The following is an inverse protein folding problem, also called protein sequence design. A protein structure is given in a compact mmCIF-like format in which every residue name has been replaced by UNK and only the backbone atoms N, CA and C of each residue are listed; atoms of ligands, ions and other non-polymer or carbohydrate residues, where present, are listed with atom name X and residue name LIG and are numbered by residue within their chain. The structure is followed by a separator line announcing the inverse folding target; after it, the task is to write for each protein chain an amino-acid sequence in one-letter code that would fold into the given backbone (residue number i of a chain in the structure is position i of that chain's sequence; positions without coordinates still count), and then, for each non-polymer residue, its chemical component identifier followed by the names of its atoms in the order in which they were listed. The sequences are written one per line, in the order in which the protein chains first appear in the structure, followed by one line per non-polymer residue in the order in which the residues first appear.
data_IF_808084233215
#
_entry.id   IF_808084233215
#
_cell.length_a   1.000
_cell.length_b   1.000
_cell.length_c   1.000
_cell.angle_alpha   90.00
_cell.angle_beta   90.00
_cell.angle_gamma   90.00
#
_symmetry.space_group_name_H-M   'P 1'
#
loop_
_entity.id
_entity.type
_entity.pdbx_description
1 polymer ?
#
# COMPACT_ATOMS: atom_id res chain seq x y z
N UNK A 1 -15.09 -27.64 -62.54
CA UNK A 1 -15.48 -26.73 -61.01
C UNK A 1 -14.38 -26.64 -59.69
N UNK A 2 -13.42 -25.61 -60.27
CA UNK A 2 -12.82 -25.50 -59.05
C UNK A 2 -13.70 -24.72 -57.42
N UNK A 3 -13.00 -25.33 -56.51
CA UNK A 3 -13.37 -25.40 -54.93
C UNK A 3 -13.47 -23.71 -55.14
N UNK A 4 -14.29 -23.28 -54.29
CA UNK A 4 -14.23 -21.95 -53.69
C UNK A 4 -13.54 -21.94 -52.82
N UNK A 5 -12.37 -20.57 -52.71
CA UNK A 5 -11.47 -20.51 -51.35
C UNK A 5 -12.01 -19.49 -50.68
N UNK A 6 -12.51 -20.00 -49.21
CA UNK A 6 -13.40 -19.19 -48.36
C UNK A 6 -12.07 -17.52 -48.16
N UNK A 7 -12.68 -16.86 -47.71
CA UNK A 7 -11.96 -15.43 -47.40
C UNK A 7 -11.67 -15.54 -45.81
N UNK A 8 -9.98 -15.31 -45.99
CA UNK A 8 -9.52 -15.01 -44.29
C UNK A 8 -9.80 -13.92 -44.02
N UNK A 9 -10.12 -14.26 -42.71
CA UNK A 9 -10.81 -13.46 -41.95
C UNK A 9 -9.43 -12.26 -41.24
N UNK A 10 -9.47 -10.98 -41.21
CA UNK A 10 -8.75 -10.14 -40.99
C UNK A 10 -8.26 -10.26 -39.45
N UNK A 11 -6.83 -10.27 -39.03
CA UNK A 11 -7.01 -9.93 -37.67
C UNK A 11 -7.98 -8.70 -36.87
N UNK A 12 -8.38 -8.72 -35.99
CA UNK A 12 -8.87 -7.61 -35.15
C UNK A 12 -7.78 -6.62 -35.01
N UNK A 13 -8.07 -5.21 -35.18
CA UNK A 13 -7.12 -4.19 -35.08
C UNK A 13 -6.80 -4.12 -33.46
N UNK A 14 -5.76 -3.89 -32.73
CA UNK A 14 -5.67 -3.36 -31.43
C UNK A 14 -6.56 -2.28 -31.04
N UNK A 15 -7.16 -2.22 -29.88
CA UNK A 15 -7.38 -0.55 -29.50
C UNK A 15 -6.63 0.30 -29.68
N UNK A 16 -7.24 1.52 -30.11
CA UNK A 16 -6.20 2.87 -29.97
C UNK A 16 -6.28 3.00 -28.82
N UNK A 17 -4.83 3.74 -28.42
CA UNK A 17 -4.82 4.55 -27.22
C UNK A 17 -5.58 5.39 -26.41
N UNK A 18 -6.71 6.28 -27.27
CA UNK A 18 -8.03 6.85 -26.28
C UNK A 18 -8.58 5.49 -25.92
N UNK A 19 -8.63 4.48 -26.14
CA UNK A 19 -9.81 3.01 -25.99
C UNK A 19 -9.46 2.78 -24.50
N UNK A 20 -7.71 2.70 -24.48
CA UNK A 20 -7.13 2.50 -23.31
C UNK A 20 -7.03 3.30 -22.11
N UNK A 21 -6.99 5.14 -22.72
CA UNK A 21 -7.41 6.01 -21.64
C UNK A 21 -8.89 6.65 -21.18
N UNK A 22 -9.78 5.50 -21.87
CA UNK A 22 -11.51 5.59 -21.48
C UNK A 22 -11.53 4.65 -20.63
N UNK A 23 -11.14 3.50 -20.37
CA UNK A 23 -11.24 2.38 -19.54
C UNK A 23 -11.42 2.92 -18.11
N UNK A 24 -12.94 2.43 -17.68
CA UNK A 24 -13.67 2.88 -16.53
C UNK A 24 -12.65 2.62 -15.56
N UNK A 25 -11.68 1.51 -15.26
CA UNK A 25 -10.92 1.23 -14.74
C UNK A 25 -9.44 1.93 -14.44
N UNK A 26 -9.52 2.41 -15.44
CA UNK A 26 -8.68 3.61 -15.28
C UNK A 26 -8.57 4.92 -14.65
N UNK A 27 -10.02 5.10 -14.85
CA UNK A 27 -10.74 6.26 -14.14
C UNK A 27 -11.23 6.18 -12.50
N UNK A 28 -11.69 4.97 -12.53
CA UNK A 28 -11.45 4.94 -10.74
C UNK A 28 -10.45 4.74 -10.40
N UNK A 29 -9.44 3.92 -10.04
CA UNK A 29 -7.94 4.18 -10.17
C UNK A 29 -7.54 5.70 -10.21
N UNK A 30 -7.65 6.42 -11.16
CA UNK A 30 -7.01 7.63 -10.89
C UNK A 30 -7.78 8.36 -9.79
N UNK A 31 -9.26 8.13 -9.97
CA UNK A 31 -10.08 8.80 -8.70
C UNK A 31 -9.48 8.39 -7.17
N UNK A 32 -9.68 7.34 -6.84
CA UNK A 32 -9.01 6.87 -5.64
C UNK A 32 -7.27 7.63 -4.88
N UNK A 33 -6.77 7.03 -6.11
CA UNK A 33 -5.64 7.86 -6.23
C UNK A 33 -5.54 9.52 -6.00
N UNK A 34 -6.45 10.41 -6.52
CA UNK A 34 -6.75 11.92 -6.17
C UNK A 34 -7.43 11.79 -4.96
N UNK A 35 -8.17 10.82 -4.81
CA UNK A 35 -9.22 10.99 -3.54
C UNK A 35 -8.10 10.91 -2.28
N UNK A 36 -6.83 9.98 -2.18
CA UNK A 36 -5.47 9.99 -1.74
C UNK A 36 -4.99 11.06 -1.57
N UNK A 37 -4.37 11.69 -2.91
CA UNK A 37 -3.59 12.98 -2.59
C UNK A 37 -4.30 14.04 -1.95
N UNK A 38 -5.16 14.41 -1.83
CA UNK A 38 -6.22 15.11 -1.35
C UNK A 38 -6.63 15.25 0.29
N UNK A 39 -6.79 14.29 0.46
CA UNK A 39 -6.62 13.85 2.27
C UNK A 39 -5.14 13.88 2.86
N UNK A 40 -3.94 13.51 2.01
CA UNK A 40 -2.77 13.60 2.52
C UNK A 40 -2.55 15.53 2.60
N UNK A 41 -2.78 15.87 1.65
CA UNK A 41 -2.68 17.82 1.80
C UNK A 41 -3.86 18.03 2.46
N UNK A 42 -5.49 17.91 2.84
CA UNK A 42 -6.17 18.53 4.09
C UNK A 42 -5.36 18.25 4.98
N UNK A 43 -5.12 16.49 5.69
CA UNK A 43 -3.99 15.88 6.87
C UNK A 43 -2.71 17.41 7.13
N UNK A 44 -2.20 17.50 6.37
CA UNK A 44 -0.90 18.64 6.20
C UNK A 44 -1.57 19.88 6.71
N UNK A 45 -2.94 20.83 6.11
CA UNK A 45 -3.57 21.87 6.82
C UNK A 45 -3.94 21.99 7.81
N UNK A 46 -4.34 20.57 8.79
CA UNK A 46 -4.48 20.66 10.06
C UNK A 46 -3.41 20.68 10.96
N UNK A 47 -2.79 20.48 10.33
CA UNK A 47 -1.55 20.82 12.04
C UNK A 47 -1.01 22.21 12.28
N UNK A 48 -1.58 23.04 13.62
CA UNK A 48 -1.26 24.34 13.65
C UNK A 48 0.08 24.74 13.71
N UNK A 49 0.44 25.73 12.56
CA UNK A 49 1.80 26.09 11.98
C UNK A 49 2.15 26.54 13.22
N UNK A 50 3.69 26.07 13.65
CA UNK A 50 4.86 26.63 13.97
C UNK A 50 5.18 28.21 13.80
N UNK A 51 5.10 28.96 14.16
CA UNK A 51 5.51 30.59 14.62
C UNK A 51 6.21 30.64 14.04
N UNK A 52 6.80 31.74 12.73
CA UNK A 52 8.27 32.28 11.97
C UNK A 52 8.81 32.67 13.01
N UNK A 53 9.71 32.11 12.97
CA UNK A 53 11.45 32.67 13.97
C UNK A 53 11.60 34.40 13.70
N UNK A 54 11.79 35.14 13.89
CA UNK A 54 12.42 36.33 13.36
C UNK A 54 13.76 36.32 13.04
N UNK A 55 14.45 37.10 13.01
CA UNK A 55 15.76 37.95 12.57
C UNK A 55 16.81 37.73 13.76
N UNK A 56 18.05 37.27 13.51
CA UNK A 56 19.08 37.87 14.41
C UNK A 56 19.66 38.83 15.01
N UNK A 57 19.52 39.00 16.25
CA UNK A 57 19.37 40.24 17.16
C UNK A 57 21.35 39.74 17.44
N UNK A 58 22.47 40.77 17.15
CA UNK A 58 23.82 40.45 17.63
C UNK A 58 23.75 40.33 19.50
N UNK A 59 25.03 40.16 19.76
CA UNK A 59 25.34 39.64 21.02
C UNK A 59 25.92 41.19 21.85
N UNK A 60 25.11 40.95 23.21
CA UNK A 60 26.17 41.70 24.16
C UNK A 60 27.25 41.61 24.69
N UNK A 61 27.96 42.15 25.28
CA UNK A 61 29.44 41.72 26.20
C UNK A 61 28.80 42.21 27.72
N UNK A 62 29.20 41.47 28.84
CA UNK A 62 29.75 41.96 30.21
C UNK A 62 29.09 41.65 31.02
N UNK A 63 29.74 40.90 32.11
CA UNK A 63 29.47 40.78 33.50
C UNK A 63 29.21 41.44 34.43
N UNK A 64 28.95 41.78 35.62
CA UNK A 64 28.58 41.03 36.39
C UNK A 64 27.52 41.39 37.76
N UNK A 65 26.61 41.12 38.36
CA UNK A 65 26.84 41.12 39.61
C UNK A 65 24.90 41.32 40.43
N UNK A 66 24.72 40.62 41.77
CA UNK A 66 23.86 41.03 42.97
C UNK A 66 22.07 39.84 43.18
N UNK A 67 22.68 39.41 44.10
CA UNK A 67 22.02 38.42 45.13
C UNK A 67 22.15 39.57 45.96
N UNK A 68 20.94 39.91 47.50
CA UNK A 68 19.34 38.83 47.45
C UNK A 68 18.47 39.99 47.70
N UNK A 69 17.52 39.20 47.55
CA UNK A 69 16.24 39.95 48.37
C UNK A 69 15.11 39.45 48.48
N UNK A 70 14.49 39.03 49.85
CA UNK A 70 13.60 38.23 50.27
C UNK A 70 12.67 39.07 50.76
N UNK A 71 10.68 38.62 50.48
CA UNK A 71 9.79 38.88 50.65
C UNK A 71 8.91 38.10 50.02
N UNK A 72 7.94 37.00 51.31
CA UNK A 72 7.15 37.55 51.58
C UNK A 72 5.89 37.99 51.94
N UNK A 73 4.25 37.57 52.06
CA UNK A 73 3.04 38.17 52.34
C UNK A 73 2.64 38.43 51.07
N UNK A 74 1.30 37.80 51.14
CA UNK A 74 -0.21 37.04 51.55
C UNK A 74 -1.15 36.67 51.14
N UNK A 75 -2.16 35.97 51.40
CA UNK A 75 -3.64 35.43 51.51
C UNK A 75 -4.42 36.57 50.16
N UNK A 76 -5.11 35.57 49.67
CA UNK A 76 -6.24 34.92 49.68
C UNK A 76 -7.94 36.40 49.13
N UNK A 77 -9.36 35.78 49.52
CA UNK A 77 -9.88 35.29 48.69
C UNK A 77 -11.03 36.16 47.86
N UNK A 78 -11.75 35.84 46.80
CA UNK A 78 -13.40 36.01 46.63
C UNK A 78 -14.21 35.28 45.53
N UNK A 79 -14.66 34.30 45.69
CA UNK A 79 -16.51 34.36 45.93
C UNK A 79 -17.03 35.12 44.57
N UNK A 80 -17.41 34.19 43.87
CA UNK A 80 -18.34 34.50 42.61
C UNK A 80 -19.38 33.89 42.65
N UNK A 81 -20.67 34.55 43.40
CA UNK A 81 -22.20 33.15 43.41
C UNK A 81 -22.75 34.63 42.10
N UNK A 82 -23.43 33.51 42.14
CA UNK A 82 -25.23 34.25 41.45
C UNK A 82 -25.08 34.05 39.82
N UNK A 83 -26.66 33.35 39.74
CA UNK A 83 -27.12 33.35 38.35
C UNK A 83 -27.84 32.02 38.19
N UNK A 84 -29.21 31.89 38.74
CA UNK A 84 -30.03 31.19 38.81
C UNK A 84 -31.52 31.70 37.49
N UNK A 85 -31.71 31.00 36.38
CA UNK A 85 -32.73 31.88 35.35
C UNK A 85 -33.79 30.98 35.24
N UNK A 86 -34.90 31.51 34.79
CA UNK A 86 -36.20 30.76 35.06
C UNK A 86 -36.54 30.21 34.21
N UNK A 87 -37.34 29.11 34.60
CA UNK A 87 -37.83 27.62 33.62
C UNK A 87 -38.80 28.23 32.64
N UNK A 88 -38.69 27.82 31.28
CA UNK A 88 -39.46 27.77 30.37
C UNK A 88 -40.61 26.78 30.40
N UNK A 89 -41.69 26.91 29.73
CA UNK A 89 -42.81 25.60 30.03
C UNK A 89 -42.89 24.85 28.66
N UNK A 90 -43.12 23.58 28.64
CA UNK A 90 -43.17 22.52 28.09
C UNK A 90 -43.81 22.99 26.86
N UNK A 91 -43.79 22.58 25.37
CA UNK A 91 -43.59 22.20 24.54
C UNK A 91 -45.33 21.28 24.35
N UNK A 92 -46.17 20.97 23.83
CA UNK A 92 -46.70 19.69 23.23
C UNK A 92 -46.44 18.66 22.51
N UNK A 93 -46.11 17.68 22.56
CA UNK A 93 -46.01 16.99 21.38
C UNK A 93 -46.68 17.33 19.81
N UNK A 94 -46.58 16.88 18.44
CA UNK A 94 -47.06 16.42 17.58
C UNK A 94 -48.06 15.46 17.42
N UNK A 95 -49.30 15.52 16.72
CA UNK A 95 -50.06 13.96 16.82
C UNK A 95 -49.48 12.76 15.67
N UNK A 96 -49.56 11.82 16.43
CA UNK A 96 -48.98 10.87 15.51
C UNK A 96 -50.01 10.28 14.20
N UNK A 97 -49.20 10.69 12.67
CA UNK A 97 -49.95 10.26 11.67
C UNK A 97 -48.80 9.15 11.09
N UNK A 98 -49.14 7.71 11.01
CA UNK A 98 -48.39 6.77 10.82
C UNK A 98 -49.29 5.70 10.40
N UNK A 99 -49.52 5.51 8.95
CA UNK A 99 -50.49 5.00 8.60
C UNK A 99 -50.23 3.57 8.53
N UNK A 100 -50.15 2.75 9.16
CA UNK A 100 -50.21 1.25 8.79
C UNK A 100 -50.34 0.55 7.52
N UNK A 101 -49.12 0.12 7.04
CA UNK A 101 -48.56 -0.99 6.28
C UNK A 101 -49.16 -2.44 6.61
N UNK A 102 -49.70 -3.24 6.15
CA UNK A 102 -49.88 -4.52 6.60
C UNK A 102 -48.48 -5.14 6.62
N UNK A 103 -48.06 -5.74 7.81
CA UNK A 103 -46.87 -7.09 8.32
C UNK A 103 -47.07 -7.95 7.84
N UNK A 104 -46.59 -8.47 6.82
CA UNK A 104 -46.54 -10.14 5.87
C UNK A 104 -46.25 -10.97 7.01
N UNK A 105 -46.69 -11.22 7.80
CA UNK A 105 -46.33 -12.53 8.66
C UNK A 105 -46.05 -13.81 7.35
N UNK A 106 -44.56 -13.85 7.67
CA UNK A 106 -44.06 -14.84 6.81
C UNK A 106 -43.73 -15.93 7.67
N UNK A 107 -44.50 -16.96 7.71
CA UNK A 107 -44.58 -18.21 8.75
C UNK A 107 -43.27 -18.94 8.95
N UNK A 108 -42.26 -18.60 9.92
CA UNK A 108 -41.31 -18.95 10.05
C UNK A 108 -41.26 -20.66 10.57
N UNK A 109 -41.06 -21.45 10.08
CA UNK A 109 -40.57 -22.46 10.46
C UNK A 109 -40.00 -23.05 11.78
N UNK A 110 -40.82 -23.54 13.13
CA UNK A 110 -40.15 -23.69 14.35
C UNK A 110 -39.32 -24.77 13.98
N UNK A 111 -37.67 -24.56 14.59
CA UNK A 111 -36.85 -25.25 14.50
C UNK A 111 -37.02 -26.48 15.62
N UNK A 112 -36.80 -27.37 15.21
CA UNK A 112 -37.06 -28.08 16.86
C UNK A 112 -35.87 -28.16 18.23
N UNK A 113 -36.62 -27.70 19.11
CA UNK A 113 -35.74 -27.76 20.64
C UNK A 113 -34.94 -28.61 21.26
N UNK A 114 -33.64 -27.54 20.71
CA UNK A 114 -32.06 -28.39 21.24
C UNK A 114 -31.01 -28.00 20.48
N UNK A 115 -30.96 -27.55 19.30
CA UNK A 115 -30.15 -27.10 18.78
C UNK A 115 -30.01 -25.55 19.13
N UNK A 116 -28.69 -25.45 19.68
CA UNK A 116 -28.40 -23.74 20.42
C UNK A 116 -28.60 -22.95 18.81
N UNK A 117 -29.44 -22.04 18.70
CA UNK A 117 -30.02 -21.63 16.94
C UNK A 117 -28.53 -20.45 17.09
N UNK A 118 -27.68 -20.73 15.90
CA UNK A 118 -26.70 -19.29 15.40
C UNK A 118 -25.31 -20.11 15.59
N UNK A 119 -24.42 -21.12 15.97
CA UNK A 119 -23.31 -21.63 15.22
C UNK A 119 -23.43 -22.14 13.59
N UNK A 120 -23.23 -21.15 12.89
CA UNK A 120 -22.65 -21.50 11.66
C UNK A 120 -21.40 -22.15 11.51
N UNK A 121 -21.65 -24.10 11.74
CA UNK A 121 -20.68 -24.52 12.19
C UNK A 121 -19.23 -24.28 10.93
N UNK A 122 -18.24 -24.09 11.63
CA UNK A 122 -16.84 -23.98 11.38
C UNK A 122 -16.13 -22.79 11.06
N UNK A 123 -16.51 -21.76 10.67
CA UNK A 123 -15.68 -20.78 10.50
C UNK A 123 -15.14 -20.11 12.16
N UNK A 124 -13.96 -19.81 12.57
CA UNK A 124 -13.25 -19.71 13.38
C UNK A 124 -13.89 -17.84 13.29
N UNK A 125 -14.54 -17.70 14.78
CA UNK A 125 -14.48 -16.08 15.30
C UNK A 125 -13.27 -15.46 15.53
N UNK A 126 -13.53 -14.15 14.82
CA UNK A 126 -12.82 -13.09 15.34
C UNK A 126 -11.57 -12.99 14.86
N UNK A 127 -11.38 -14.13 13.95
CA UNK A 127 -9.94 -14.61 12.78
C UNK A 127 -10.52 -14.71 11.34
N UNK A 128 -9.05 -13.37 11.02
CA UNK A 128 -10.02 -13.10 9.97
C UNK A 128 -9.17 -14.09 8.70
N UNK A 129 -10.14 -14.60 7.33
CA UNK A 129 -9.76 -15.38 6.81
C UNK A 129 -9.83 -14.43 5.19
N UNK A 130 -9.06 -15.09 4.42
CA UNK A 130 -9.28 -14.48 2.77
C UNK A 130 -9.86 -15.81 2.50
N UNK A 131 -10.64 -15.35 1.27
CA UNK A 131 -11.63 -15.93 0.11
C UNK A 131 -10.75 -15.83 -1.31
N UNK A 132 -10.51 -16.77 -2.36
CA UNK A 132 -10.31 -16.37 -3.62
C UNK A 132 -11.54 -17.29 -4.23
N UNK A 133 -12.15 -16.15 -5.24
CA UNK A 133 -13.15 -16.39 -6.18
C UNK A 133 -12.48 -16.37 -7.33
N UNK A 134 -12.70 -17.53 -8.13
CA UNK A 134 -12.17 -18.19 -9.02
C UNK A 134 -13.34 -17.95 -10.58
N UNK A 135 -14.15 -17.84 -9.89
CA UNK A 135 -15.18 -17.74 -11.38
C UNK A 135 -15.69 -16.04 -11.60
N UNK A 136 -15.95 -16.09 -12.78
CA UNK A 136 -16.36 -14.50 -13.08
C UNK A 136 -17.16 -13.58 -11.87
N UNK A 137 -16.82 -12.84 -11.51
CA UNK A 137 -17.25 -12.28 -10.23
C UNK A 137 -18.35 -11.60 -10.95
N UNK A 138 -19.73 -11.51 -10.33
CA UNK A 138 -21.26 -11.40 -10.74
C UNK A 138 -20.95 -9.80 -10.89
N UNK A 139 -21.83 -9.22 -11.81
CA UNK A 139 -22.08 -7.44 -12.30
C UNK A 139 -21.57 -6.86 -10.81
N UNK A 140 -21.95 -7.15 -9.68
CA UNK A 140 -22.35 -6.41 -8.59
C UNK A 140 -20.49 -6.37 -8.09
N UNK A 141 -19.51 -7.20 -8.52
CA UNK A 141 -18.62 -7.02 -7.96
C UNK A 141 -17.24 -7.20 -9.20
N UNK A 142 -17.91 -6.41 -10.12
CA UNK A 142 -16.74 -6.49 -11.35
C UNK A 142 -16.06 -5.33 -11.15
N UNK A 143 -14.57 -5.80 -11.58
CA UNK A 143 -13.38 -5.01 -11.42
C UNK A 143 -12.92 -4.70 -9.68
N UNK A 144 -13.45 -5.31 -9.06
CA UNK A 144 -12.88 -5.58 -7.79
C UNK A 144 -12.22 -6.39 -7.84
N UNK A 145 -11.24 -6.78 -6.58
CA UNK A 145 -9.98 -8.09 -6.94
C UNK A 145 -10.69 -9.34 -6.43
N UNK A 146 -10.43 -10.29 -7.11
CA UNK A 146 -10.73 -11.53 -6.36
C UNK A 146 -10.47 -12.33 -5.65
N UNK A 147 -9.98 -11.44 -4.50
CA UNK A 147 -9.54 -12.12 -3.02
C UNK A 147 -10.46 -10.56 -2.03
N UNK A 148 -10.80 -11.47 -1.04
CA UNK A 148 -11.23 -10.86 0.11
C UNK A 148 -11.15 -11.31 1.01
N UNK A 149 -11.25 -10.49 2.04
CA UNK A 149 -11.38 -10.55 3.58
C UNK A 149 -12.51 -11.31 4.07
N UNK A 150 -12.55 -12.09 5.07
CA UNK A 150 -14.32 -12.76 5.24
C UNK A 150 -13.50 -13.01 7.01
N UNK A 151 -14.40 -12.31 7.59
CA UNK A 151 -15.09 -12.42 9.39
C UNK A 151 -15.92 -13.04 9.43
N UNK A 152 -16.19 -13.54 10.41
CA UNK A 152 -17.20 -14.14 11.64
C UNK A 152 -16.86 -13.54 13.06
N UNK A 153 -17.83 -12.69 13.40
CA UNK A 153 -17.26 -12.17 15.27
C UNK A 153 -18.35 -13.24 16.22
N UNK A 154 -17.28 -13.33 17.19
CA UNK A 154 -17.84 -13.60 18.43
C UNK A 154 -18.86 -13.24 19.02
N UNK A 155 -19.52 -13.30 20.23
CA UNK A 155 -21.05 -12.31 21.13
C UNK A 155 -19.77 -10.78 21.50
N UNK A 156 -18.79 -11.46 21.66
CA UNK A 156 -17.18 -10.63 22.36
C UNK A 156 -17.68 -9.56 21.56
N UNK A 157 -16.74 -10.40 20.13
CA UNK A 157 -16.26 -9.54 18.73
C UNK A 157 -17.32 -8.59 18.53
N UNK A 158 -19.02 -8.66 18.27
CA UNK A 158 -19.99 -7.65 18.06
C UNK A 158 -19.81 -6.28 19.16
N UNK A 159 -19.10 -6.49 20.05
CA UNK A 159 -19.35 -5.58 21.54
C UNK A 159 -18.59 -5.12 21.27
N UNK A 160 -16.95 -5.25 21.01
CA UNK A 160 -15.76 -4.92 20.87
C UNK A 160 -15.76 -4.50 19.67
N UNK A 161 -16.55 -4.49 18.49
CA UNK A 161 -16.19 -3.92 17.41
C UNK A 161 -17.55 -2.99 17.04
N UNK A 162 -17.85 -2.23 18.05
CA UNK A 162 -19.33 -1.48 17.90
C UNK A 162 -18.96 -0.40 17.57
N UNK A 163 -17.15 -0.18 17.52
CA UNK A 163 -17.11 1.61 16.83
C UNK A 163 -16.52 1.46 15.30
N UNK A 164 -16.73 0.34 14.63
CA UNK A 164 -15.95 -0.03 13.02
C UNK A 164 -16.79 1.52 12.71
N UNK A 165 -17.59 1.57 12.62
CA UNK A 165 -18.41 2.71 11.59
C UNK A 165 -17.46 4.34 12.32
N UNK A 166 -16.41 3.95 13.12
CA UNK A 166 -15.89 5.59 13.30
C UNK A 166 -14.39 5.03 12.74
N UNK A 167 -13.85 4.12 12.55
CA UNK A 167 -13.05 3.68 12.03
C UNK A 167 -13.20 3.77 10.48
N UNK A 168 -14.17 3.12 9.48
CA UNK A 168 -14.42 3.51 8.24
C UNK A 168 -14.80 4.55 8.33
N UNK A 169 -15.07 5.68 8.91
CA UNK A 169 -15.47 7.29 9.17
C UNK A 169 -13.79 7.23 9.10
N UNK A 170 -13.40 7.39 9.45
CA UNK A 170 -11.58 7.67 9.80
C UNK A 170 -11.04 7.43 8.28
N UNK A 171 -11.17 6.53 8.04
CA UNK A 171 -10.26 5.63 6.82
C UNK A 171 -11.09 6.08 5.32
N UNK A 172 -12.54 6.82 5.30
CA UNK A 172 -13.23 6.92 4.12
C UNK A 172 -13.73 8.60 4.11
N UNK A 173 -13.41 9.59 4.92
CA UNK A 173 -14.24 10.72 5.36
C UNK A 173 -15.18 10.49 5.06
N UNK A 174 -15.82 12.02 4.15
CA UNK A 174 -16.94 11.98 3.29
C UNK A 174 -17.74 10.72 2.54
N UNK A 175 -16.43 9.80 2.38
CA UNK A 175 -16.71 8.73 1.53
C UNK A 175 -17.79 7.34 1.61
N UNK A 176 -18.05 7.64 3.12
CA UNK A 176 -18.67 6.36 3.70
C UNK A 176 -20.05 6.32 2.67
N UNK A 177 -20.39 7.20 2.08
CA UNK A 177 -21.45 7.13 1.29
C UNK A 177 -21.50 6.38 0.54
N UNK A 178 -20.18 5.71 -0.07
CA UNK A 178 -20.26 4.61 -1.38
C UNK A 178 -19.76 3.41 -0.82
N UNK A 179 -20.00 3.11 0.42
CA UNK A 179 -20.76 1.71 1.02
C UNK A 179 -21.61 0.97 0.41
N UNK A 180 -21.88 0.20 -0.05
CA UNK A 180 -22.66 -1.00 -0.94
C UNK A 180 -22.83 -2.16 -0.12
N UNK A 181 -23.89 -2.50 0.56
CA UNK A 181 -24.05 -3.56 1.04
C UNK A 181 -24.63 -4.70 0.04
N UNK A 182 -24.09 -6.18 -0.14
CA UNK A 182 -24.88 -6.87 -0.81
C UNK A 182 -25.45 -8.20 0.02
N UNK A 183 -26.44 -8.77 -0.48
CA UNK A 183 -26.83 -10.25 0.17
C UNK A 183 -26.37 -11.20 -0.24
N UNK A 184 -26.69 -12.55 -0.31
CA UNK A 184 -26.74 -13.66 -0.56
C UNK A 184 -27.27 -13.81 -2.24
N UNK A 185 -28.30 -12.84 -2.50
CA UNK A 185 -28.90 -13.24 -3.57
C UNK A 185 -27.81 -12.58 -4.87
N UNK A 186 -27.26 -11.18 -4.36
CA UNK A 186 -26.80 -10.28 -5.39
C UNK A 186 -25.26 -11.41 -5.64
N UNK A 187 -25.04 -11.94 -5.06
CA UNK A 187 -22.95 -12.82 -5.35
C UNK A 187 -23.35 -14.09 -4.91
N UNK A 188 -24.03 -15.14 -5.43
CA UNK A 188 -23.96 -16.67 -5.31
C UNK A 188 -23.02 -17.31 -5.75
N UNK A 189 -21.59 -16.58 -5.62
CA UNK A 189 -20.37 -17.52 -6.08
C UNK A 189 -19.92 -17.30 -4.80
N UNK A 190 -19.90 -16.15 -4.19
CA UNK A 190 -19.55 -16.08 -2.37
C UNK A 190 -20.33 -17.28 -1.83
N UNK A 191 -21.46 -17.13 -1.82
CA UNK A 191 -22.16 -17.99 -1.30
C UNK A 191 -21.97 -19.71 -1.22
N UNK A 192 -21.59 -20.06 -2.84
CA UNK A 192 -20.76 -21.31 -2.89
C UNK A 192 -19.22 -20.90 -2.49
N UNK A 193 -18.05 -20.62 -2.55
CA UNK A 193 -17.30 -20.56 -1.93
C UNK A 193 -16.92 -20.41 -0.45
N UNK A 194 -18.06 -20.11 0.61
CA UNK A 194 -18.23 -20.06 2.05
C UNK A 194 -18.83 -21.63 2.50
N UNK A 195 -19.92 -22.15 1.47
CA UNK A 195 -20.79 -23.00 1.70
C UNK A 195 -21.96 -22.84 2.44
N UNK A 196 -22.26 -21.42 2.58
CA UNK A 196 -23.05 -21.18 3.98
C UNK A 196 -24.28 -19.70 2.89
N UNK A 197 -25.23 -19.47 3.58
CA UNK A 197 -26.12 -18.44 2.42
C UNK A 197 -26.04 -17.21 3.95
N UNK A 198 -25.45 -17.79 5.21
CA UNK A 198 -25.32 -16.69 6.00
C UNK A 198 -24.27 -15.45 6.23
N UNK A 199 -24.47 -14.75 5.27
CA UNK A 199 -23.27 -13.79 5.39
C UNK A 199 -23.93 -12.37 4.56
N UNK A 200 -23.41 -11.28 4.72
CA UNK A 200 -23.29 -9.91 4.03
C UNK A 200 -22.00 -9.86 3.41
N UNK A 201 -21.69 -9.21 2.35
CA UNK A 201 -21.16 -8.49 1.91
C UNK A 201 -20.91 -7.07 1.59
N UNK A 202 -19.73 -6.37 2.13
CA UNK A 202 -19.60 -5.20 1.98
C UNK A 202 -18.43 -4.29 1.21
N UNK A 203 -18.71 -3.52 -0.27
CA UNK A 203 -17.88 -3.39 -0.78
C UNK A 203 -17.63 -1.48 -0.65
N UNK A 204 -16.68 -1.36 -1.18
CA UNK A 204 -16.40 0.03 -1.29
C UNK A 204 -15.20 0.07 -2.82
N UNK A 205 -16.25 0.63 -3.51
CA UNK A 205 -15.62 0.36 -4.75
C UNK A 205 -14.69 1.82 -5.08
N UNK A 206 -14.86 2.88 -4.51
CA UNK A 206 -13.75 3.60 -4.70
C UNK A 206 -12.42 3.71 -4.09
N UNK A 207 -11.95 2.30 -3.47
CA UNK A 207 -10.70 1.71 -3.17
C UNK A 207 -10.55 0.89 -3.62
N UNK A 208 -11.57 -0.20 -4.44
CA UNK A 208 -11.59 -1.42 -4.98
C UNK A 208 -11.38 -2.46 -3.75
N UNK A 209 -11.62 -1.87 -3.19
CA UNK A 209 -11.81 -3.23 -1.60
C UNK A 209 -13.30 -3.73 -1.25
N UNK A 210 -13.32 -4.45 -1.42
CA UNK A 210 -14.71 -5.53 -0.45
C UNK A 210 -14.29 -6.97 0.57
N UNK A 211 -14.97 -6.62 1.38
CA UNK A 211 -15.26 -7.87 2.52
C UNK A 211 -16.28 -8.72 3.25
N UNK A 212 -16.12 -9.66 2.90
CA UNK A 212 -17.44 -10.37 3.38
C UNK A 212 -17.27 -10.71 5.23
N UNK A 213 -18.78 -10.96 5.53
CA UNK A 213 -19.38 -11.09 6.95
C UNK A 213 -20.16 -11.88 7.49
N UNK A 214 -19.74 -13.35 8.14
CA UNK A 214 -20.25 -14.38 8.38
C UNK A 214 -21.23 -14.21 9.90
N UNK A 215 -22.36 -14.66 9.67
CA UNK A 215 -22.67 -14.91 11.19
C UNK A 215 -24.73 -15.20 11.46
N UNK A 216 -24.95 -15.82 12.07
CA UNK A 216 -26.40 -16.06 12.49
C UNK A 216 -27.66 -14.98 12.39
N UNK A 217 -27.37 -14.13 12.52
CA UNK A 217 -28.12 -12.43 12.08
C UNK A 217 -27.47 -11.42 11.53
N UNK A 218 -28.87 -10.74 10.73
CA UNK A 218 -28.27 -9.61 10.09
C UNK A 218 -27.34 -8.45 10.42
N UNK A 219 -27.65 -8.14 12.09
CA UNK A 219 -26.61 -7.40 12.44
C UNK A 219 -25.17 -7.94 12.26
N UNK A 220 -24.66 -9.06 12.78
CA UNK A 220 -23.71 -9.49 13.17
C UNK A 220 -23.05 -9.87 11.78
N UNK A 221 -23.71 -10.12 10.86
CA UNK A 221 -23.14 -10.12 9.10
C UNK A 221 -22.75 -8.54 8.67
N UNK A 222 -23.51 -7.92 8.61
CA UNK A 222 -23.17 -6.64 8.52
C UNK A 222 -21.61 -6.15 9.15
N UNK A 223 -22.26 -6.25 10.37
CA UNK A 223 -21.15 -5.70 11.60
C UNK A 223 -19.39 -6.51 11.26
N UNK A 224 -20.10 -7.48 10.97
CA UNK A 224 -18.44 -8.80 10.55
C UNK A 224 -17.74 -8.01 9.44
N UNK A 225 -18.98 -7.43 8.14
CA UNK A 225 -18.67 -7.53 6.53
C UNK A 225 -17.76 -5.64 7.12
N UNK A 226 -18.32 -5.29 7.59
CA UNK A 226 -17.75 -3.59 7.96
C UNK A 226 -16.23 -3.92 8.63
N UNK A 227 -16.10 -4.57 9.40
CA UNK A 227 -14.87 -5.21 10.12
C UNK A 227 -13.45 -5.86 9.10
N UNK A 228 -14.20 -6.17 8.42
CA UNK A 228 -13.01 -7.05 7.39
C UNK A 228 -12.68 -5.88 6.05
N UNK A 229 -13.93 -5.35 6.02
CA UNK A 229 -13.48 -4.10 5.23
C UNK A 229 -12.94 -3.50 5.70
N UNK A 230 -12.77 -2.23 6.87
CA UNK A 230 -11.90 -1.54 7.68
C UNK A 230 -10.80 -2.32 7.31
N UNK A 231 -10.40 -3.50 8.19
CA UNK A 231 -9.03 -3.86 7.76
C UNK A 231 -8.60 -4.05 6.35
N UNK A 232 -9.52 -4.29 5.16
CA UNK A 232 -9.20 -4.29 3.93
C UNK A 232 -8.39 -3.19 3.30
N UNK A 233 -9.02 -2.09 3.64
CA UNK A 233 -8.95 -0.86 3.30
C UNK A 233 -7.48 -0.77 4.26
N UNK A 234 -7.36 -0.46 5.58
CA UNK A 234 -6.22 -0.02 6.29
C UNK A 234 -4.89 -1.05 5.79
N UNK A 235 -5.02 -2.11 5.31
CA UNK A 235 -3.91 -2.79 5.03
C UNK A 235 -3.77 -2.56 3.42
N UNK A 236 -4.16 -1.97 2.43
CA UNK A 236 -4.30 -1.31 1.24
C UNK A 236 -3.47 -0.09 1.61
N UNK A 237 -3.71 0.47 2.74
CA UNK A 237 -3.25 2.00 3.10
C UNK A 237 -1.57 1.38 3.26
N UNK A 238 -1.50 0.84 4.01
CA UNK A 238 -0.27 0.48 4.59
C UNK A 238 0.80 -0.05 3.40
N UNK A 239 -0.27 -1.09 2.39
CA UNK A 239 0.81 -1.51 1.41
C UNK A 239 0.94 0.01 0.23
N UNK A 240 0.29 1.42 0.16
CA UNK A 240 1.11 2.63 -0.15
C UNK A 240 1.37 2.98 0.78
N UNK A 241 1.99 2.87 1.36
CA UNK A 241 3.00 3.66 2.77
C UNK A 241 2.62 4.58 3.41
N UNK A 242 1.09 4.39 3.70
CA UNK A 242 0.20 5.58 4.31
C UNK A 242 0.32 4.90 5.85
N UNK A 243 0.68 5.95 6.79
CA UNK A 243 0.28 5.55 8.43
C UNK A 243 -1.03 6.17 8.69
N UNK A 244 -1.35 4.62 9.45
CA UNK A 244 -2.48 4.94 9.61
C UNK A 244 -2.88 5.31 11.28
N UNK A 245 -3.14 6.40 11.50
CA UNK A 245 -3.32 7.00 12.63
C UNK A 245 -4.78 6.62 13.65
N UNK A 246 -4.73 5.96 14.10
CA UNK A 246 -5.69 5.10 14.71
C UNK A 246 -5.78 4.91 15.98
N UNK A 247 -5.58 6.57 17.14
CA UNK A 247 -4.61 6.21 18.37
C UNK A 247 -6.00 5.83 19.32
N UNK A 248 -7.70 6.10 18.94
CA UNK A 248 -8.50 5.68 19.86
C UNK A 248 -8.89 4.39 19.48
N UNK A 249 -8.56 3.17 18.76
CA UNK A 249 -8.64 2.00 18.31
C UNK A 249 -7.68 1.00 18.52
N UNK A 250 -7.24 0.98 19.99
CA UNK A 250 -6.01 -0.30 20.10
C UNK A 250 -6.80 -1.20 19.67
N UNK A 251 -7.54 -2.05 20.26
CA UNK A 251 -8.28 -3.72 19.56
C UNK A 251 -8.77 -3.45 18.08
N UNK A 252 -8.69 -2.54 17.29
CA UNK A 252 -9.06 -2.32 16.03
C UNK A 252 -7.34 -2.71 15.44
N UNK A 253 -6.27 -2.53 15.71
CA UNK A 253 -4.65 -2.26 15.64
C UNK A 253 -4.61 -3.97 15.73
N UNK A 254 -4.79 -4.51 16.89
CA UNK A 254 -4.56 -6.14 17.14
C UNK A 254 -5.03 -6.50 15.87
N UNK A 255 -6.41 -6.87 15.73
CA UNK A 255 -7.04 -7.23 14.50
C UNK A 255 -6.18 -6.67 13.37
N UNK A 256 -5.84 -5.77 12.96
CA UNK A 256 -4.99 -5.50 11.58
C UNK A 256 -3.32 -6.39 11.72
N UNK A 257 -3.17 -6.77 12.38
CA UNK A 257 -1.99 -7.38 12.66
C UNK A 257 -2.07 -8.80 12.67
N UNK A 258 -3.43 -9.01 13.00
CA UNK A 258 -3.44 -10.80 12.61
C UNK A 258 -3.95 -10.50 11.22
N UNK A 259 -5.15 -9.78 10.89
CA UNK A 259 -5.45 -9.58 9.42
C UNK A 259 -4.11 -9.59 8.28
N UNK A 260 -3.15 -8.65 8.44
CA UNK A 260 -2.00 -8.32 7.75
C UNK A 260 -1.48 -9.71 7.36
N UNK A 261 -1.24 -10.56 8.92
CA UNK A 261 -0.64 -12.01 8.81
C UNK A 261 -1.44 -13.13 7.48
N UNK A 262 -2.68 -12.87 7.53
CA UNK A 262 -3.70 -13.63 6.67
C UNK A 262 -3.35 -13.16 5.03
N UNK A 263 -3.86 -11.87 5.35
CA UNK A 263 -3.32 -10.80 3.52
C UNK A 263 -2.13 -11.47 3.24
N UNK A 264 -0.60 -11.49 3.77
CA UNK A 264 0.56 -11.53 3.26
C UNK A 264 0.99 -13.10 3.33
N UNK A 265 0.33 -14.31 3.83
CA UNK A 265 0.20 -15.30 3.50
C UNK A 265 -0.31 -16.04 2.53
N UNK A 266 -1.29 -15.26 1.97
CA UNK A 266 -2.34 -15.61 0.80
C UNK A 266 -1.56 -14.97 -0.74
N UNK A 267 -1.21 -13.69 -0.66
CA UNK A 267 -0.42 -13.35 -1.82
C UNK A 267 0.82 -14.49 -2.75
N UNK A 268 1.94 -14.64 -1.40
CA UNK A 268 3.41 -15.09 -1.76
C UNK A 268 3.19 -16.34 -2.37
N UNK A 269 2.21 -17.61 -1.99
CA UNK A 269 2.46 -19.27 -2.15
C UNK A 269 1.56 -19.82 -3.25
N UNK A 270 0.37 -19.53 -3.17
CA UNK A 270 -0.71 -19.70 -3.85
C UNK A 270 -0.78 -19.47 -5.33
N UNK A 271 -0.68 -18.23 -5.75
CA UNK A 271 -0.59 -18.13 -7.28
C UNK A 271 0.84 -18.74 -8.37
N UNK A 272 1.96 -18.17 -7.44
CA UNK A 272 3.03 -19.56 -7.90
C UNK A 272 2.78 -21.46 -8.00
N UNK A 273 2.66 -21.48 -6.64
CA UNK A 273 1.60 -22.87 -7.20
C UNK A 273 1.10 -23.71 -8.03
N UNK A 274 -0.08 -22.66 -8.21
CA UNK A 274 -1.02 -23.09 -9.07
C UNK A 274 -1.29 -23.17 -10.45
N UNK A 275 -0.47 -21.90 -10.77
CA UNK A 275 -0.14 -21.05 -12.39
C UNK A 275 1.08 -23.10 -12.72
N UNK A 276 1.86 -23.45 -11.72
CA UNK A 276 2.91 -24.33 -12.17
C UNK A 276 2.24 -25.40 -12.38
N UNK A 277 0.96 -26.14 -11.81
CA UNK A 277 0.24 -27.16 -11.88
C UNK A 277 -0.88 -27.07 -13.26
N UNK A 278 -0.81 -26.26 -13.76
CA UNK A 278 -2.20 -26.72 -14.84
C UNK A 278 -1.17 -26.29 -16.57
N UNK A 279 -0.40 -25.80 -16.43
CA UNK A 279 0.61 -26.56 -17.95
C UNK A 279 0.72 -27.99 -18.19
N UNK A 280 -0.06 -28.34 -19.65
CA UNK A 280 1.12 -29.26 -19.47
C UNK A 280 2.54 -28.90 -19.92
N UNK A 281 2.91 -30.26 -18.60
CA UNK A 281 4.39 -29.74 -19.33
C UNK A 281 4.55 -30.27 -20.52
N UNK A 282 5.60 -29.55 -21.30
CA UNK A 282 6.35 -29.65 -22.43
C UNK A 282 7.21 -30.30 -21.87
N UNK A 283 7.74 -31.43 -22.54
CA UNK A 283 8.81 -32.24 -22.02
C UNK A 283 9.79 -31.41 -21.68
N UNK A 284 10.35 -31.66 -20.00
CA UNK A 284 11.33 -30.75 -19.35
C UNK A 284 12.75 -31.34 -20.05
N UNK A 285 12.92 -31.04 -21.19
CA UNK A 285 14.45 -31.42 -22.54
C UNK A 285 15.29 -30.77 -21.54
N UNK A 286 16.59 -31.24 -21.29
CA UNK A 286 17.77 -30.74 -20.85
C UNK A 286 18.63 -29.56 -21.91
N UNK A 287 17.68 -28.34 -21.49
CA UNK A 287 18.57 -27.10 -21.06
C UNK A 287 19.09 -26.30 -20.01
N UNK A 288 19.84 -27.24 -18.77
CA UNK A 288 20.52 -26.68 -17.95
C UNK A 288 21.35 -26.64 -17.81
N UNK A 289 22.26 -26.08 -19.00
CA UNK A 289 23.97 -25.74 -18.77
C UNK A 289 23.79 -24.39 -18.89
N UNK A 290 23.76 -23.34 -18.02
CA UNK A 290 24.55 -22.07 -17.97
C UNK A 290 23.18 -20.92 -18.67
N UNK A 291 22.34 -20.66 -17.11
CA UNK A 291 21.70 -19.96 -17.12
C UNK A 291 22.32 -18.78 -16.11
N UNK A 292 22.74 -17.72 -17.14
CA UNK A 292 23.55 -16.70 -16.22
C UNK A 292 22.64 -15.84 -15.41
N UNK A 293 22.64 -15.54 -14.05
CA UNK A 293 22.03 -15.02 -13.61
C UNK A 293 22.52 -13.80 -13.13
N UNK A 294 21.61 -12.33 -12.59
CA UNK A 294 22.66 -11.11 -12.06
C UNK A 294 23.19 -11.53 -10.59
N UNK A 295 24.42 -11.25 -10.60
CA UNK A 295 24.96 -10.98 -9.21
C UNK A 295 23.90 -10.59 -8.31
N UNK A 296 23.95 -11.25 -7.48
CA UNK A 296 22.64 -11.28 -6.36
C UNK A 296 23.57 -9.97 -5.05
N UNK A 297 23.14 -9.30 -4.48
CA UNK A 297 23.61 -8.55 -3.30
C UNK A 297 24.79 -7.82 -3.59
N UNK A 298 25.54 -7.71 -4.59
CA UNK A 298 26.74 -7.22 -5.39
C UNK A 298 26.45 -6.08 -6.19
N UNK A 299 27.06 -4.60 -6.02
CA UNK A 299 27.29 -3.81 -6.75
C UNK A 299 28.36 -4.21 -8.47
N UNK A 300 27.61 -3.98 -9.23
CA UNK A 300 28.29 -3.61 -10.43
C UNK A 300 27.76 -2.66 -11.16
N UNK A 301 28.72 -2.09 -12.40
CA UNK A 301 28.54 -0.80 -13.28
C UNK A 301 27.70 -1.57 -14.22
N UNK A 302 27.28 -0.72 -15.33
CA UNK A 302 26.82 -1.33 -16.54
C UNK A 302 27.14 0.63 -17.52
N UNK A 303 27.34 0.26 -18.24
CA UNK A 303 27.81 1.29 -19.04
C UNK A 303 26.57 1.41 -20.62
N UNK A 304 25.74 2.36 -20.40
CA UNK A 304 25.37 2.59 -22.10
C UNK A 304 25.88 3.25 -23.06
N UNK A 305 26.04 2.55 -24.21
CA UNK A 305 27.08 3.53 -25.52
C UNK A 305 26.86 4.51 -25.86
N UNK A 306 27.40 5.66 -25.88
CA UNK A 306 27.28 7.04 -26.49
C UNK A 306 26.30 7.22 -27.40
N UNK A 307 26.66 6.21 -28.88
CA UNK A 307 25.74 6.05 -29.93
C UNK A 307 24.09 6.40 -29.58
N UNK A 308 23.60 5.23 -28.59
CA UNK A 308 22.50 4.84 -28.31
C UNK A 308 21.52 6.19 -27.38
N UNK A 309 20.44 6.22 -28.31
CA UNK A 309 19.66 7.82 -27.34
C UNK A 309 19.19 7.38 -26.26
N UNK A 310 19.61 8.37 -25.02
CA UNK A 310 19.08 8.08 -23.83
C UNK A 310 17.76 8.63 -24.04
N UNK A 311 16.95 7.67 -22.94
CA UNK A 311 15.48 7.90 -22.94
C UNK A 311 15.52 9.94 -22.42
N UNK A 312 14.62 10.09 -22.72
CA UNK A 312 14.29 11.70 -22.10
C UNK A 312 14.70 11.85 -20.62
N UNK A 313 14.13 10.62 -19.54
CA UNK A 313 14.06 10.51 -18.31
C UNK A 313 15.68 11.25 -18.19
N UNK A 314 16.54 10.12 -19.18
CA UNK A 314 18.21 10.23 -18.57
C UNK A 314 19.00 11.08 -19.22
N UNK A 315 18.27 11.98 -19.75
CA UNK A 315 18.88 13.15 -20.67
C UNK A 315 19.88 14.18 -19.64
N UNK A 316 21.16 14.16 -19.22
CA UNK A 316 21.65 14.96 -18.96
C UNK A 316 22.49 14.11 -17.71
N UNK A 317 21.94 12.94 -17.53
CA UNK A 317 23.25 11.59 -17.06
C UNK A 317 24.00 11.54 -17.78
N UNK A 318 25.01 11.04 -16.61
CA UNK A 318 26.03 9.82 -16.90
C UNK A 318 25.50 8.77 -17.79
N UNK A 319 26.27 8.35 -18.82
CA UNK A 319 26.22 7.00 -19.34
C UNK A 319 26.32 5.73 -18.53
N UNK A 320 26.92 5.72 -17.72
CA UNK A 320 27.49 4.33 -16.26
C UNK A 320 26.18 4.70 -15.27
N UNK A 321 25.87 3.73 -15.03
CA UNK A 321 25.22 3.24 -13.83
C UNK A 321 25.22 2.03 -12.85
N UNK A 322 25.01 1.82 -11.74
CA UNK A 322 25.43 1.26 -10.37
C UNK A 322 24.04 0.17 -10.45
N UNK A 323 24.02 -0.92 -10.75
CA UNK A 323 23.27 -1.54 -10.86
C UNK A 323 23.50 -3.11 -9.35
N UNK A 324 22.34 -3.34 -8.55
CA UNK A 324 22.45 -4.26 -7.75
C UNK A 324 20.68 -5.12 -7.92
N UNK A 325 20.98 -6.34 -7.92
CA UNK A 325 20.11 -7.37 -7.81
C UNK A 325 19.88 -7.60 -6.55
N UNK A 326 18.53 -7.88 -6.26
CA UNK A 326 18.28 -8.25 -4.74
C UNK A 326 17.66 -9.49 -4.93
N UNK A 327 17.67 -10.40 -3.93
CA UNK A 327 16.65 -11.88 -3.57
C UNK A 327 15.97 -11.03 -2.63
N UNK A 328 14.48 -12.32 -2.69
CA UNK A 328 14.12 -12.38 -1.43
C UNK A 328 14.31 -12.52 -0.05
N UNK A 329 14.97 -12.52 0.02
CA UNK A 329 16.17 -12.97 1.30
C UNK A 329 17.09 -11.67 1.46
N UNK A 330 16.36 -10.47 1.58
CA UNK A 330 17.01 -8.90 1.77
C UNK A 330 18.12 -8.81 2.34
N UNK A 331 19.15 -8.69 2.16
CA UNK A 331 19.81 -8.45 2.95
C UNK A 331 20.16 -7.21 3.59
N UNK A 332 20.68 -6.65 4.86
CA UNK A 332 20.78 -5.53 6.09
C UNK A 332 20.71 -4.62 4.68
N UNK A 333 21.62 -4.71 4.04
CA UNK A 333 21.77 -3.20 3.01
C UNK A 333 20.66 -2.71 2.42
N UNK A 334 19.58 -3.28 2.06
CA UNK A 334 18.23 -2.88 1.61
C UNK A 334 17.75 -1.64 2.88
N UNK A 335 17.74 -2.39 3.85
CA UNK A 335 17.27 -1.23 5.16
C UNK A 335 17.57 -0.19 5.85
N UNK A 336 19.00 -0.37 5.24
CA UNK A 336 20.27 0.77 5.42
C UNK A 336 20.01 1.75 4.42
N UNK A 337 19.72 1.54 3.23
CA UNK A 337 19.62 2.42 1.94
C UNK A 337 19.18 3.50 2.22
N UNK A 338 17.74 3.73 2.63
CA UNK A 338 17.15 4.93 3.45
C UNK A 338 17.96 6.12 3.99
N UNK A 339 18.56 5.29 5.09
CA UNK A 339 19.20 6.13 6.04
C UNK A 339 20.57 6.90 5.17
N UNK A 340 21.35 6.21 4.48
CA UNK A 340 22.28 6.53 3.31
C UNK A 340 21.93 7.77 2.56
N UNK A 341 21.02 7.29 2.15
CA UNK A 341 19.96 8.77 0.98
C UNK A 341 19.79 9.63 2.21
N UNK A 342 19.01 9.90 3.43
CA UNK A 342 18.66 11.02 3.96
C UNK A 342 20.26 10.97 4.42
N UNK A 343 21.51 10.60 5.24
CA UNK A 343 23.00 11.05 5.36
C UNK A 343 23.51 12.01 4.06
N UNK A 344 23.06 11.61 2.71
CA UNK A 344 23.81 12.48 1.59
C UNK A 344 23.13 13.88 1.36
N UNK A 345 21.66 13.57 0.98
CA UNK A 345 20.67 14.34 0.58
C UNK A 345 20.33 15.34 1.42
N UNK A 346 20.38 14.96 3.04
CA UNK A 346 19.58 15.70 4.02
C UNK A 346 18.21 14.74 4.43
N UNK A 347 17.16 15.61 4.71
CA UNK A 347 15.99 15.02 6.01
C UNK A 347 15.02 14.72 4.63
N UNK A 348 15.15 15.30 3.73
CA UNK A 348 13.93 15.25 2.03
C UNK A 348 14.87 14.81 1.46
N UNK A 349 15.62 13.88 1.83
CA UNK A 349 16.04 12.40 0.32
C UNK A 349 15.28 12.07 -0.67
N UNK A 350 13.87 11.90 -0.30
CA UNK A 350 12.90 11.63 -0.85
C UNK A 350 12.42 12.26 -2.27
N UNK A 351 12.50 13.92 -1.92
CA UNK A 351 11.90 14.77 -2.76
C UNK A 351 13.38 15.18 -3.81
N UNK A 352 14.26 14.32 -3.48
CA UNK A 352 15.67 14.66 -4.35
C UNK A 352 15.49 13.21 -5.26
N UNK A 353 14.54 12.39 -5.12
CA UNK A 353 15.09 11.48 -5.88
C UNK A 353 13.67 10.59 -6.68
N UNK A 354 14.07 10.62 -7.93
CA UNK A 354 12.80 10.02 -8.94
C UNK A 354 12.69 8.30 -9.13
N UNK A 355 11.82 7.36 -8.79
CA UNK A 355 11.64 5.98 -8.86
C UNK A 355 10.95 6.19 -10.36
N UNK A 356 11.18 5.32 -10.94
CA UNK A 356 10.39 4.20 -12.27
C UNK A 356 10.60 2.74 -12.28
N UNK A 357 9.48 2.48 -11.97
CA UNK A 357 9.25 0.79 -12.28
C UNK A 357 9.31 0.41 -13.60
N UNK A 358 9.87 -0.51 -14.29
CA UNK A 358 10.06 -0.91 -15.59
C UNK A 358 10.02 -2.56 -15.47
N UNK A 359 9.03 -2.90 -15.53
CA UNK A 359 8.91 -4.50 -14.76
C UNK A 359 8.94 -5.01 -16.09
N UNK A 360 8.98 -4.78 -17.30
CA UNK A 360 9.09 -5.31 -18.62
C UNK A 360 9.92 -4.56 -19.71
N UNK A 361 10.97 -3.55 -19.41
CA UNK A 361 12.00 -3.22 -20.14
C UNK A 361 11.35 -2.15 -21.19
N UNK A 362 10.05 -1.76 -20.94
CA UNK A 362 9.72 -1.23 -22.39
C UNK A 362 10.04 0.51 -22.09
N UNK A 363 10.05 1.19 -20.42
CA UNK A 363 10.59 2.38 -20.73
C UNK A 363 12.07 2.74 -20.89
N UNK A 364 12.92 1.40 -20.54
CA UNK A 364 14.42 1.73 -20.42
C UNK A 364 14.97 0.24 -21.25
N UNK A 365 14.40 0.25 -22.30
CA UNK A 365 14.78 -1.02 -23.37
C UNK A 365 16.49 -1.14 -23.73
N UNK A 366 17.22 -0.33 -23.54
CA UNK A 366 18.75 -0.27 -23.65
C UNK A 366 19.11 -0.46 -22.14
N UNK A 367 18.62 -0.06 -21.08
CA UNK A 367 18.82 -0.57 -19.98
C UNK A 367 19.09 -1.94 -20.03
N UNK A 368 17.82 -2.53 -20.27
CA UNK A 368 17.31 -4.23 -20.78
C UNK A 368 18.66 -4.74 -21.00
N UNK A 369 18.71 -4.01 -22.73
CA UNK A 369 19.52 -4.65 -23.15
C UNK A 369 21.39 -4.64 -22.41
N UNK A 370 21.43 -4.16 -21.98
CA UNK A 370 22.88 -4.35 -21.32
C UNK A 370 23.17 -5.25 -20.28
N UNK A 371 21.66 -5.41 -19.19
CA UNK A 371 21.49 -6.39 -18.30
C UNK A 371 21.50 -8.01 -18.81
N UNK A 372 20.87 -8.11 -19.95
CA UNK A 372 21.02 -9.08 -20.99
C UNK A 372 22.36 -9.60 -21.49
N UNK A 373 23.41 -9.04 -21.64
CA UNK A 373 24.88 -9.01 -21.66
C UNK A 373 25.41 -9.32 -20.30
N UNK A 374 24.83 -9.80 -19.49
CA UNK A 374 25.35 -10.22 -18.33
C UNK A 374 24.76 -11.09 -17.68
N UNK A 375 23.63 -11.56 -18.11
CA UNK A 375 22.53 -12.45 -17.29
C UNK A 375 21.43 -12.72 -18.69
N UNK A 376 21.44 -14.00 -18.83
CA UNK A 376 20.50 -15.00 -19.88
C UNK A 376 18.94 -14.31 -19.65
N UNK A 377 18.77 -14.20 -18.27
CA UNK A 377 17.23 -13.96 -17.53
C UNK A 377 16.78 -12.63 -17.68
N UNK A 378 15.73 -12.63 -17.59
CA UNK A 378 15.35 -11.41 -18.23
C UNK A 378 14.41 -11.24 -16.35
N UNK A 379 14.83 -9.83 -15.67
CA UNK A 379 14.20 -9.86 -14.78
C UNK A 379 13.82 -8.18 -14.24
N UNK A 380 12.95 -8.07 -13.87
CA UNK A 380 11.65 -7.01 -13.28
C UNK A 380 13.07 -5.53 -12.93
N UNK A 381 13.24 -4.73 -13.37
CA UNK A 381 13.95 -3.25 -12.67
C UNK A 381 13.05 -2.20 -12.22
N UNK A 382 13.79 -1.39 -11.66
CA UNK A 382 13.28 0.08 -11.22
C UNK A 382 14.79 1.01 -11.34
N UNK A 383 14.70 2.07 -12.18
CA UNK A 383 15.60 2.86 -12.48
C UNK A 383 14.97 3.86 -11.04
N UNK A 384 16.36 4.66 -10.68
CA UNK A 384 16.27 5.65 -9.50
C UNK A 384 17.22 7.19 -10.05
N UNK A 385 16.56 7.59 -10.03
CA UNK A 385 17.11 8.99 -9.85
C UNK A 385 17.34 9.93 -9.11
N UNK A 386 18.66 10.89 -9.23
CA UNK A 386 18.78 11.91 -8.25
C UNK A 386 19.85 13.48 -9.42
N UNK A 387 18.39 14.04 -9.58
CA UNK A 387 18.60 15.09 -10.47
C UNK A 387 19.45 16.40 -9.74
N UNK A 388 19.53 16.56 -8.87
CA UNK A 388 20.91 17.23 -7.84
C UNK A 388 21.90 16.81 -8.26
N UNK A 389 22.29 15.54 -8.44
CA UNK A 389 23.66 15.15 -8.19
C UNK A 389 23.92 14.49 -9.84
N UNK A 390 22.97 14.81 -10.79
CA UNK A 390 22.80 14.48 -12.11
C UNK A 390 23.25 12.39 -11.85
N UNK A 391 22.93 11.79 -11.39
CA UNK A 391 23.36 10.50 -11.16
C UNK A 391 21.70 9.48 -10.87
N UNK A 392 22.28 8.51 -11.39
CA UNK A 392 21.62 7.34 -11.79
C UNK A 392 21.20 6.03 -11.39
N UNK A 393 20.57 4.89 -10.87
CA UNK A 393 20.84 3.84 -10.40
C UNK A 393 19.58 3.04 -11.06
N UNK A 394 20.10 1.58 -11.14
CA UNK A 394 19.02 0.70 -11.28
C UNK A 394 19.10 -0.60 -9.97
N UNK A 395 17.97 -0.60 -9.46
CA UNK A 395 17.03 -2.20 -8.93
C UNK A 395 16.84 -2.75 -9.74
N UNK A 396 17.43 -4.39 -9.42
CA UNK A 396 16.85 -5.62 -10.18
C UNK A 396 16.42 -6.23 -8.93
N UNK A 397 14.77 -6.72 -9.15
CA UNK A 397 14.26 -7.93 -8.25
C UNK A 397 12.67 -8.35 -9.05
N UNK A 398 12.12 -9.45 -8.79
CA UNK A 398 11.20 -9.76 -9.16
C UNK A 398 9.82 -9.30 -8.85
N UNK A 399 9.58 -8.50 -7.71
CA UNK A 399 8.51 -8.22 -6.61
C UNK A 399 8.86 -6.72 -6.62
N UNK A 400 8.13 -5.99 -6.52
CA UNK A 400 7.95 -4.45 -6.88
C UNK A 400 8.96 -3.46 -5.46
N UNK A 401 8.33 -4.26 -4.29
CA UNK A 401 8.60 -3.43 -3.02
C UNK A 401 10.59 -3.96 -2.98
N UNK A 402 10.36 -4.95 -3.52
CA UNK A 402 12.44 -5.58 -3.84
C UNK A 402 13.04 -4.73 -4.74
N UNK A 403 12.42 -4.47 -5.89
CA UNK A 403 13.13 -3.56 -6.97
C UNK A 403 12.89 -2.26 -6.40
N UNK A 404 12.13 -1.49 -5.72
CA UNK A 404 12.66 -0.07 -5.52
C UNK A 404 13.90 0.27 -4.14
N UNK A 405 13.60 -1.28 -3.22
CA UNK A 405 14.66 -1.09 -2.24
C UNK A 405 16.12 -1.39 -2.79
N UNK A 406 15.79 -2.52 -4.03
CA UNK A 406 17.59 -2.25 -4.58
C UNK A 406 17.41 -0.93 -5.09
N UNK A 407 16.55 -0.58 -6.15
CA UNK A 407 16.85 0.67 -6.68
C UNK A 407 17.74 1.78 -5.77
N UNK A 408 17.11 1.82 -4.51
CA UNK A 408 17.46 3.16 -3.41
C UNK A 408 18.78 2.68 -2.93
N UNK A 409 18.66 1.58 -2.67
CA UNK A 409 20.46 1.12 -2.48
C UNK A 409 21.23 1.01 -3.38
N UNK A 410 20.93 0.93 -4.50
CA UNK A 410 22.04 1.07 -5.76
C UNK A 410 22.25 2.31 -6.25
N UNK A 411 21.16 3.67 -5.65
CA UNK A 411 21.52 5.00 -5.72
C UNK A 411 22.09 5.50 -4.88
N UNK A 412 21.92 5.19 -3.47
CA UNK A 412 22.65 5.45 -1.97
C UNK A 412 24.17 4.83 -2.22
N UNK A 413 24.59 4.17 -3.32
CA UNK A 413 25.94 3.56 -2.88
C UNK A 413 26.80 4.54 -4.53
N UNK A 414 25.94 4.85 -5.46
CA UNK A 414 26.56 5.13 -6.77
C UNK A 414 26.69 6.92 -6.14
N UNK A 415 25.93 7.62 -5.52
CA UNK A 415 26.34 8.81 -4.52
C UNK A 415 27.06 8.88 -3.63
N UNK A 416 26.80 7.87 -3.03
CA UNK A 416 28.26 7.96 -1.91
C UNK A 416 29.94 7.73 -2.50
N UNK A 417 29.82 6.56 -3.21
CA UNK A 417 31.27 6.49 -4.39
C UNK A 417 31.31 8.30 -5.10
N UNK A 418 30.57 8.85 -5.71
CA UNK A 418 30.58 10.09 -6.12
C UNK A 418 31.00 11.05 -5.25
N UNK A 419 30.44 10.88 -3.92
CA UNK A 419 30.95 12.19 -2.84
C UNK A 419 32.30 11.99 -1.88
N UNK A 420 32.76 10.87 -2.20
CA UNK A 420 34.00 10.18 -1.93
C UNK A 420 35.27 10.45 -2.98
N UNK A 421 34.60 10.25 -4.54
CA UNK A 421 35.63 11.13 -5.52
C UNK A 421 35.71 12.20 -5.55
N UNK A 422 34.46 13.49 -5.06
CA UNK A 422 34.36 14.61 -4.67
C UNK A 422 35.58 15.28 -3.31
N UNK A 423 36.11 14.34 -2.64
CA UNK A 423 36.32 14.42 -1.25
C UNK A 423 35.63 15.18 -0.90
N UNK A 424 34.14 14.68 -0.56
CA UNK A 424 33.04 15.04 0.34
C UNK A 424 33.38 14.07 1.55
N UNK A 425 32.93 14.01 2.97
CA UNK A 425 32.87 12.95 4.33
C UNK A 425 31.20 12.45 3.71
N UNK A 426 31.68 11.36 3.76
CA UNK A 426 30.48 10.47 4.11
C UNK A 426 30.22 9.69 5.31
N UNK A 427 29.19 9.73 5.81
CA UNK A 427 29.09 9.22 7.46
C UNK A 427 28.80 7.83 7.57
N UNK A 428 29.35 6.73 7.49
CA UNK A 428 28.47 5.47 7.72
C UNK A 428 28.32 4.79 9.02
N UNK A 429 27.86 5.81 10.53
CA UNK A 429 28.11 5.11 11.24
C UNK A 429 26.95 4.36 11.71
N UNK A 430 25.66 5.23 10.73
CA UNK A 430 23.87 4.28 11.28
C UNK A 430 23.99 2.97 9.72
N UNK A 431 25.20 2.82 9.03
CA UNK A 431 24.92 2.21 8.37
C UNK A 431 26.81 1.33 7.87
N UNK A 432 27.26 0.47 8.29
CA UNK A 432 28.44 0.24 8.67
C UNK A 432 28.42 -0.71 7.88
N UNK A 433 27.94 -1.31 7.09
CA UNK A 433 27.48 -2.30 6.39
C UNK A 433 27.28 -2.18 4.86
N UNK A 434 26.87 -0.77 4.48
CA UNK A 434 27.25 -0.05 3.02
C UNK A 434 28.71 0.74 2.83
N UNK A 435 29.18 0.78 4.33
CA UNK A 435 30.83 1.12 4.03
C UNK A 435 31.20 0.18 2.78
N UNK A 436 31.13 -0.88 3.25
CA UNK A 436 31.70 -2.22 2.66
C UNK A 436 31.58 -2.59 1.00
N UNK A 437 29.81 -2.01 1.20
CA UNK A 437 29.47 -2.19 -0.17
C UNK A 437 29.73 -1.15 -1.31
N UNK A 438 29.60 0.48 -0.47
CA UNK A 438 30.11 1.42 -1.52
C UNK A 438 31.87 1.11 -2.14
N UNK A 439 32.88 0.50 -1.12
CA UNK A 439 33.99 0.55 -1.11
C UNK A 439 33.81 -0.85 -3.01
N UNK A 440 32.91 -1.82 -2.50
CA UNK A 440 32.87 -2.93 -3.21
C UNK A 440 32.23 -2.03 -5.11
N UNK A 441 31.26 -1.38 -4.78
CA UNK A 441 30.93 -0.46 -6.02
C UNK A 441 32.53 0.55 -6.89
N UNK A 442 32.94 1.18 -5.72
CA UNK A 442 34.36 1.71 -6.41
C UNK A 442 35.04 0.86 -7.03
N UNK A 443 35.46 0.03 -6.41
CA UNK A 443 36.53 -1.25 -7.37
C UNK A 443 36.32 -1.38 -8.68
N UNK A 444 34.45 -1.94 -8.51
CA UNK A 444 33.63 -2.22 -9.85
C UNK A 444 33.87 -1.37 -10.57
N UNK A 445 33.58 0.03 -10.18
CA UNK A 445 33.96 1.17 -11.29
C UNK A 445 34.92 1.33 -12.26
N UNK A 446 36.16 1.10 -10.93
CA UNK A 446 37.75 1.10 -11.08
C UNK A 446 37.75 0.09 -12.49
N UNK A 447 37.06 -1.05 -12.17
CA UNK A 447 37.41 -1.74 -13.67
C UNK A 447 37.00 -1.59 -14.74
N UNK A 448 35.65 -1.02 -14.94
CA UNK A 448 34.81 -0.28 -15.75
C UNK A 448 35.22 0.45 -16.40
N UNK A 449 35.90 1.13 -15.91
CA UNK A 449 36.73 2.40 -16.65
C UNK A 449 37.88 1.88 -17.83
N UNK A 450 38.17 0.96 -17.01
CA UNK A 450 39.30 0.41 -18.28
C UNK A 450 39.54 -0.68 -18.53
N UNK A 451 38.16 -1.33 -19.12
CA UNK A 451 38.38 -1.76 -20.32
C UNK A 451 37.10 -0.56 -21.13
#
# INVERSE_FOLDING_TARGET
MPRGMHPLRRPAEPPSDDELLQSDELRRLARGALAFAQRQANQRSLQPGGLPVGPPVGPPVGLPGGLPGKARRATRPEDVRMGTGPMQPACPPPPHLFDRQPTLVMSRKMAPPGVSPGEVSGFPHDVPREIFIREPLSEALEGLPPRALVLSLSRDGLRTHSYVHRVLKALLGEADRNIVYLDERDIPEVAACLGTEDFSVTVCADFGVWAVGVGANRTARTLASKVALAAGLSLQEQDLGGSLDLPDFPVFLDFLELAGKVYNKGGAKKEQEQVAKKRPREPEHERDETRTVLPRNRPFWICLPETDELPEELDGFQYNALVVSCDAKGGTIYSQADKMLESILGENADDHMVLYDDFKWERFPQIGAQLKRIANVEECMTVALCASRSIWAVGVAMKGKSRFAAAKAALAAALAVDAVEAGEEVCFDDAPRFEKFVDEARQELARCIVD
#
